data_IF_522548892549
#
_entry.id   IF_522548892549
#
_cell.length_a   1.000
_cell.length_b   1.000
_cell.length_c   1.000
_cell.angle_alpha   90.00
_cell.angle_beta   90.00
_cell.angle_gamma   90.00
#
_symmetry.space_group_name_H-M   'P 1'
#
loop_
_entity.id
_entity.type
_entity.pdbx_description
1 polymer ?
#
# COMPACT_ATOMS: atom_id res chain seq x y z
N UNK A 1 52.29 38.71 -19.22
CA UNK A 1 51.58 37.70 -18.64
C UNK A 1 50.27 37.75 -18.30
N UNK A 2 49.18 37.87 -19.35
CA UNK A 2 47.97 38.06 -19.15
C UNK A 2 47.52 36.83 -19.53
N UNK A 3 46.91 36.26 -18.36
CA UNK A 3 46.09 35.00 -19.01
C UNK A 3 44.70 35.08 -19.31
N UNK A 4 44.76 34.93 -20.56
CA UNK A 4 43.32 34.80 -21.51
C UNK A 4 42.28 33.56 -20.64
N UNK A 5 41.72 33.65 -19.88
CA UNK A 5 40.90 32.97 -19.29
C UNK A 5 39.57 32.40 -20.56
N UNK A 6 39.95 31.17 -20.84
CA UNK A 6 38.88 30.93 -21.65
C UNK A 6 37.83 31.19 -21.31
N UNK A 7 37.07 31.66 -21.44
CA UNK A 7 35.30 32.13 -21.83
C UNK A 7 34.89 31.42 -23.26
N UNK A 8 34.72 29.82 -22.55
CA UNK A 8 34.05 29.21 -23.26
C UNK A 8 32.76 29.55 -23.15
N UNK A 9 31.64 29.68 -24.29
CA UNK A 9 30.38 30.15 -24.44
C UNK A 9 30.07 28.32 -24.36
N UNK A 10 29.33 28.14 -23.04
CA UNK A 10 28.62 27.33 -22.60
C UNK A 10 27.97 26.91 -24.01
N UNK A 11 27.49 25.45 -24.47
CA UNK A 11 26.71 25.00 -25.45
C UNK A 11 25.48 25.28 -24.93
N UNK A 12 25.00 26.50 -25.93
CA UNK A 12 23.43 27.49 -25.71
C UNK A 12 22.37 25.94 -25.93
N UNK A 13 21.31 25.84 -24.93
CA UNK A 13 20.83 25.05 -24.63
C UNK A 13 20.44 24.22 -26.49
N UNK A 14 21.55 22.89 -26.58
CA UNK A 14 20.98 22.57 -27.59
C UNK A 14 19.08 21.54 -27.59
N UNK A 15 18.46 22.24 -27.79
CA UNK A 15 16.90 21.48 -28.50
C UNK A 15 16.67 20.57 -27.28
N UNK A 16 16.94 20.65 -26.33
CA UNK A 16 16.06 20.19 -25.17
C UNK A 16 14.31 20.54 -25.16
N UNK A 17 13.40 19.67 -25.37
CA UNK A 17 12.09 20.20 -25.08
C UNK A 17 11.34 20.68 -23.81
N UNK A 18 10.62 21.93 -24.21
CA UNK A 18 10.51 23.09 -23.27
C UNK A 18 9.56 22.34 -22.33
N UNK A 19 9.12 21.89 -21.39
CA UNK A 19 8.20 21.14 -20.90
C UNK A 19 7.11 22.37 -20.30
N UNK A 20 7.33 23.73 -20.81
CA UNK A 20 6.21 24.32 -20.38
C UNK A 20 4.80 24.16 -21.19
N UNK A 21 5.65 23.85 -23.02
CA UNK A 21 4.59 24.11 -23.76
C UNK A 21 4.12 22.76 -23.74
N UNK A 22 4.14 21.87 -23.09
CA UNK A 22 3.22 20.39 -22.85
C UNK A 22 2.29 20.51 -22.63
N UNK A 23 1.34 20.15 -23.24
CA UNK A 23 -0.67 20.40 -22.90
C UNK A 23 -0.98 18.93 -23.03
N UNK A 24 -0.29 17.91 -23.44
CA UNK A 24 -1.25 16.95 -24.08
C UNK A 24 -0.37 15.55 -23.17
N UNK A 25 -1.20 14.40 -23.30
CA UNK A 25 -0.15 12.96 -22.55
C UNK A 25 0.40 12.71 -23.95
N UNK A 26 0.09 12.91 -25.20
CA UNK A 26 0.65 11.94 -26.39
C UNK A 26 2.01 13.26 -26.53
N UNK A 27 2.06 14.95 -26.20
CA UNK A 27 2.84 15.96 -26.34
C UNK A 27 3.67 15.39 -25.27
N UNK A 28 3.66 14.80 -24.20
CA UNK A 28 4.76 14.59 -22.92
C UNK A 28 5.77 13.42 -23.21
N UNK A 29 4.86 12.28 -23.70
CA UNK A 29 5.70 11.15 -24.05
C UNK A 29 6.48 11.17 -25.48
N UNK A 30 6.15 11.64 -26.33
CA UNK A 30 6.97 12.42 -27.53
C UNK A 30 8.27 13.27 -27.09
N UNK A 31 7.71 14.71 -26.37
CA UNK A 31 9.42 15.05 -25.44
C UNK A 31 10.13 14.29 -24.85
N UNK A 32 9.55 12.72 -24.10
CA UNK A 32 10.42 11.79 -23.72
C UNK A 32 11.44 11.17 -24.42
N UNK A 33 10.40 10.72 -25.44
CA UNK A 33 11.18 10.00 -26.97
C UNK A 33 12.31 11.07 -27.39
N UNK A 34 12.23 12.11 -27.84
CA UNK A 34 13.33 13.27 -28.18
C UNK A 34 14.53 13.30 -27.30
N UNK A 35 14.21 13.54 -25.65
CA UNK A 35 15.25 13.45 -25.25
C UNK A 35 15.96 11.91 -24.82
N UNK A 36 15.28 10.89 -25.29
CA UNK A 36 16.08 9.52 -25.38
C UNK A 36 16.56 9.33 -27.50
N UNK A 37 16.26 10.34 -27.76
CA UNK A 37 16.99 10.68 -29.16
C UNK A 37 17.96 11.42 -29.21
N UNK A 38 18.21 12.66 -28.47
CA UNK A 38 19.08 13.52 -28.52
C UNK A 38 20.17 12.89 -27.84
N UNK A 39 20.11 12.07 -26.61
CA UNK A 39 20.62 10.99 -25.86
C UNK A 39 21.27 9.82 -26.25
N UNK A 40 20.82 9.63 -27.48
CA UNK A 40 21.40 8.30 -28.52
C UNK A 40 20.92 7.06 -27.54
N UNK A 41 20.18 7.00 -26.40
CA UNK A 41 20.12 5.46 -25.46
C UNK A 41 19.18 4.56 -25.91
N UNK A 42 19.76 3.45 -25.72
CA UNK A 42 19.03 2.38 -25.89
C UNK A 42 18.17 1.93 -24.85
N UNK A 43 16.86 1.06 -24.91
CA UNK A 43 16.41 0.29 -23.89
C UNK A 43 17.10 -0.18 -22.75
N UNK A 44 18.43 -1.14 -23.18
CA UNK A 44 19.05 -1.77 -22.64
C UNK A 44 19.61 -0.73 -21.49
N UNK A 45 20.44 0.32 -22.12
CA UNK A 45 21.10 1.55 -21.45
C UNK A 45 20.23 2.02 -20.10
N UNK A 46 19.22 2.42 -20.92
CA UNK A 46 18.38 2.85 -19.63
C UNK A 46 17.77 2.11 -18.62
N UNK A 47 17.77 0.57 -19.01
CA UNK A 47 17.59 -0.60 -17.31
C UNK A 47 18.29 -0.43 -16.98
N UNK A 48 19.74 0.11 -17.59
CA UNK A 48 21.18 -0.04 -17.06
C UNK A 48 20.93 0.97 -15.85
N UNK A 49 20.91 2.25 -16.44
CA UNK A 49 20.67 3.93 -15.57
C UNK A 49 19.58 3.67 -14.88
N UNK A 50 18.14 3.33 -15.20
CA UNK A 50 17.57 3.51 -14.17
C UNK A 50 17.04 2.35 -13.11
N UNK A 51 17.66 1.23 -13.38
CA UNK A 51 17.07 0.07 -12.64
C UNK A 51 15.61 -0.63 -13.40
N UNK A 52 15.21 0.09 -14.00
CA UNK A 52 13.36 -0.49 -14.67
C UNK A 52 13.56 -1.06 -15.34
N UNK A 53 12.83 -2.13 -15.84
CA UNK A 53 12.59 -3.63 -16.43
C UNK A 53 12.44 -2.54 -17.82
N UNK A 54 12.82 -3.36 -18.88
CA UNK A 54 12.82 -3.15 -20.57
C UNK A 54 11.56 -2.74 -21.15
N UNK A 55 10.63 -3.24 -20.52
CA UNK A 55 8.98 -3.85 -20.87
C UNK A 55 8.32 -2.59 -20.43
N UNK A 56 9.16 -1.83 -18.86
CA UNK A 56 8.64 -0.60 -18.28
C UNK A 56 8.89 0.41 -18.83
N UNK A 57 10.24 0.60 -19.20
CA UNK A 57 10.67 1.59 -20.22
C UNK A 57 9.81 2.02 -21.39
N UNK A 58 9.98 0.72 -22.44
CA UNK A 58 8.92 0.83 -23.38
C UNK A 58 7.59 0.99 -23.16
N UNK A 59 6.78 0.57 -22.22
CA UNK A 59 5.68 1.09 -22.24
C UNK A 59 5.25 2.53 -21.39
N UNK A 60 6.67 2.56 -20.91
CA UNK A 60 6.35 4.70 -20.51
C UNK A 60 7.02 5.62 -21.66
N UNK A 61 6.94 4.71 -22.80
CA UNK A 61 7.52 5.79 -23.83
C UNK A 61 6.56 5.38 -24.61
N UNK A 62 5.59 4.70 -24.85
CA UNK A 62 3.96 4.59 -25.99
C UNK A 62 3.32 5.41 -25.93
N UNK A 63 3.49 6.32 -27.21
CA UNK A 63 2.97 7.33 -27.60
C UNK A 63 1.58 7.25 -27.57
N UNK A 64 1.07 6.13 -27.47
CA UNK A 64 -0.36 5.35 -27.75
C UNK A 64 -0.76 4.88 -26.33
N UNK A 65 -0.21 5.51 -25.12
CA UNK A 65 -0.84 5.17 -23.76
C UNK A 65 -1.97 6.56 -23.76
N UNK A 66 -2.83 5.66 -23.11
CA UNK A 66 -3.66 7.25 -22.89
C UNK A 66 -4.30 7.91 -21.56
N UNK A 67 -2.68 7.48 -20.40
CA UNK A 67 -2.53 8.19 -19.02
C UNK A 67 -1.07 8.51 -19.05
N UNK A 68 -1.22 9.29 -18.03
CA UNK A 68 0.56 9.71 -18.15
C UNK A 68 1.35 8.45 -16.81
N UNK A 69 2.79 8.04 -17.53
CA UNK A 69 3.76 7.45 -16.47
C UNK A 69 3.77 7.72 -14.96
N UNK A 70 3.64 6.87 -13.96
CA UNK A 70 3.68 7.62 -12.36
C UNK A 70 4.89 8.42 -12.72
N UNK A 71 5.16 9.24 -12.04
CA UNK A 71 5.93 10.73 -11.56
C UNK A 71 7.44 10.11 -11.69
N UNK A 72 7.59 9.21 -10.74
CA UNK A 72 8.73 8.41 -10.45
C UNK A 72 9.47 7.60 -11.51
N UNK A 73 9.04 7.23 -12.73
CA UNK A 73 9.52 6.37 -13.49
C UNK A 73 9.72 7.84 -14.69
N UNK A 74 9.11 8.57 -14.78
CA UNK A 74 9.37 9.63 -15.46
C UNK A 74 10.40 10.71 -14.68
N UNK A 75 10.81 10.72 -13.54
CA UNK A 75 11.95 11.39 -12.93
C UNK A 75 12.89 10.46 -13.09
N UNK A 76 13.25 8.89 -12.98
CA UNK A 76 14.22 8.08 -13.23
C UNK A 76 14.49 8.23 -14.73
N UNK A 77 14.00 8.32 -15.79
CA UNK A 77 14.11 8.64 -16.99
C UNK A 77 14.82 9.83 -17.50
N UNK A 78 13.93 10.95 -16.84
CA UNK A 78 14.48 12.13 -17.11
C UNK A 78 16.17 12.51 -16.02
N UNK A 79 16.26 12.08 -15.43
CA UNK A 79 17.64 11.90 -14.90
C UNK A 79 18.61 11.03 -15.43
N UNK A 80 18.15 10.29 -16.22
CA UNK A 80 18.83 9.32 -16.88
C UNK A 80 19.17 9.54 -18.78
N UNK A 81 18.45 10.31 -18.77
CA UNK A 81 18.76 11.42 -20.25
C UNK A 81 19.03 12.77 -19.43
N UNK A 82 19.97 12.82 -18.02
CA UNK A 82 21.28 14.34 -17.86
C UNK A 82 20.18 15.22 -17.51
N UNK A 83 18.58 14.89 -17.25
CA UNK A 83 17.87 16.91 -16.36
C UNK A 83 17.91 16.37 -15.03
N UNK A 84 18.50 17.72 -14.84
CA UNK A 84 18.72 17.87 -13.48
C UNK A 84 18.09 19.48 -12.83
N UNK A 85 18.37 19.30 -11.68
CA UNK A 85 17.74 20.54 -11.08
C UNK A 85 16.33 21.46 -11.05
N UNK A 86 16.21 22.76 -11.58
CA UNK A 86 15.48 23.22 -11.68
C UNK A 86 14.48 22.97 -12.92
N UNK A 87 15.35 22.14 -14.47
CA UNK A 87 14.77 21.64 -15.26
C UNK A 87 13.60 20.42 -14.46
N UNK A 88 14.29 19.65 -13.95
CA UNK A 88 13.10 18.35 -13.51
C UNK A 88 11.84 18.83 -12.80
N UNK A 89 12.38 20.36 -11.78
CA UNK A 89 11.17 20.76 -11.35
C UNK A 89 10.09 21.18 -12.54
N UNK A 90 10.13 21.77 -12.99
CA UNK A 90 9.80 22.18 -14.91
C UNK A 90 9.05 20.98 -15.45
N UNK A 91 9.92 20.31 -15.46
CA UNK A 91 8.89 18.74 -15.65
C UNK A 91 8.03 18.00 -15.00
N UNK A 92 7.96 18.57 -13.76
CA UNK A 92 7.17 18.16 -12.69
C UNK A 92 5.80 18.86 -12.86
N UNK A 93 5.71 19.83 -13.05
CA UNK A 93 4.74 20.95 -13.17
C UNK A 93 3.91 20.59 -14.25
N UNK A 94 4.91 20.29 -15.27
CA UNK A 94 3.81 19.92 -17.00
C UNK A 94 3.12 18.67 -16.55
N UNK A 95 3.63 17.86 -16.03
CA UNK A 95 3.10 16.74 -16.08
C UNK A 95 2.00 16.82 -14.95
N UNK A 96 2.13 17.60 -13.93
CA UNK A 96 0.94 17.67 -13.28
C UNK A 96 -0.35 18.39 -13.82
N UNK A 97 0.07 19.46 -14.21
CA UNK A 97 -0.64 20.23 -15.14
C UNK A 97 -1.64 19.64 -16.29
N UNK A 98 -0.60 18.30 -17.08
CA UNK A 98 -1.47 17.68 -18.16
C UNK A 98 -2.48 16.49 -17.07
N UNK A 99 -2.08 15.95 -15.88
CA UNK A 99 -2.77 14.79 -15.01
C UNK A 99 -3.76 15.78 -14.83
N UNK A 100 -4.02 16.75 -14.08
CA UNK A 100 -5.39 17.32 -13.97
C UNK A 100 -6.15 17.54 -15.03
N UNK A 101 -5.87 18.30 -15.97
CA UNK A 101 -6.21 18.60 -17.47
C UNK A 101 -7.19 16.69 -17.87
N UNK A 102 -6.38 15.79 -17.83
CA UNK A 102 -6.83 15.03 -17.96
C UNK A 102 -7.92 14.33 -17.34
N UNK A 103 -7.93 14.49 -15.87
CA UNK A 103 -9.42 13.99 -14.93
C UNK A 103 -10.40 14.68 -15.12
N UNK A 104 -9.63 16.70 -15.37
CA UNK A 104 -11.39 17.19 -16.09
C UNK A 104 -11.63 16.37 -17.56
N UNK A 105 -11.04 16.22 -18.47
CA UNK A 105 -11.75 15.97 -19.45
C UNK A 105 -12.25 14.22 -18.99
N UNK A 106 -12.06 13.30 -18.39
CA UNK A 106 -12.32 12.40 -17.91
C UNK A 106 -13.79 12.26 -17.00
N UNK A 107 -13.94 13.59 -16.80
CA UNK A 107 -15.09 13.71 -15.87
C UNK A 107 -16.64 14.09 -16.53
N UNK A 108 -15.87 15.00 -17.88
CA UNK A 108 -17.08 15.75 -18.60
C UNK A 108 -17.73 14.92 -19.42
N UNK A 109 -17.50 13.45 -19.58
CA UNK A 109 -18.21 12.52 -20.55
C UNK A 109 -19.33 12.13 -20.09
N UNK A 110 -20.64 12.91 -20.44
CA UNK A 110 -21.71 12.45 -20.10
C UNK A 110 -22.93 12.37 -18.86
N UNK A 111 -23.01 13.87 -18.67
CA UNK A 111 -24.11 13.61 -18.11
C UNK A 111 -25.36 13.13 -19.26
N UNK A 112 -26.30 12.64 -19.55
CA UNK A 112 -26.90 11.87 -20.39
C UNK A 112 -27.88 12.73 -20.61
N UNK A 113 -27.52 13.25 -21.77
CA UNK A 113 -28.75 14.40 -22.35
C UNK A 113 -30.16 13.74 -22.27
N UNK A 114 -30.95 13.98 -21.21
CA UNK A 114 -32.52 13.49 -20.94
C UNK A 114 -33.32 13.14 -22.53
N UNK A 115 -33.08 11.90 -22.72
CA UNK A 115 -33.98 11.52 -24.01
C UNK A 115 -35.31 12.39 -23.51
N UNK A 116 -35.66 13.06 -24.67
CA UNK A 116 -36.74 13.87 -24.72
C UNK A 116 -38.06 12.86 -24.80
N UNK A 117 -38.40 13.04 -23.52
CA UNK A 117 -39.79 11.82 -23.53
C UNK A 117 -40.85 11.67 -24.26
N UNK A 118 -40.99 10.58 -24.71
CA UNK A 118 -41.72 9.31 -25.54
C UNK A 118 -42.68 9.71 -24.46
N UNK A 119 -44.15 10.50 -25.05
CA UNK A 119 -45.18 11.24 -24.74
C UNK A 119 -45.86 9.77 -24.89
N UNK A 120 -46.62 9.62 -23.09
CA UNK A 120 -47.61 8.93 -23.14
C UNK A 120 -49.02 8.81 -23.82
N UNK A 121 -49.35 7.91 -24.66
CA UNK A 121 -50.84 7.47 -25.46
C UNK A 121 -52.02 8.06 -23.72
N UNK A 122 -52.46 8.72 -24.13
CA UNK A 122 -53.80 9.20 -23.35
C UNK A 122 -54.54 7.77 -23.50
N UNK A 123 -55.13 7.22 -22.17
CA UNK A 123 -56.30 6.15 -21.93
C UNK A 123 -57.74 6.50 -22.42
N UNK A 124 -58.26 5.88 -22.99
CA UNK A 124 -59.79 6.69 -23.40
C UNK A 124 -60.75 7.16 -22.66
N UNK A 125 -61.43 8.02 -22.23
CA UNK A 125 -62.36 8.50 -21.12
C UNK A 125 -63.66 7.86 -21.31
N UNK A 126 -64.22 6.98 -19.99
CA UNK A 126 -65.49 6.36 -20.10
C UNK A 126 -66.12 5.51 -18.96
N UNK A 127 -66.72 6.77 -18.92
CA UNK A 127 -68.03 6.15 -18.07
C UNK A 127 -68.06 5.93 -16.37
N UNK A 128 -68.59 7.06 -16.15
CA UNK A 128 -69.26 7.15 -14.62
C UNK A 128 -70.07 6.16 -14.30
N UNK A 129 -70.40 5.30 -13.19
CA UNK A 129 -71.72 4.87 -12.17
C UNK A 129 -71.45 4.82 -10.89
N UNK A 130 -71.72 5.32 -10.24
CA UNK A 130 -72.53 5.49 -8.70
C UNK A 130 -73.47 4.37 -8.01
N UNK A 131 -73.42 4.54 -6.87
CA UNK A 131 -74.01 3.68 -5.87
C UNK A 131 -73.67 2.55 -4.96
N UNK A 132 -73.72 1.57 -4.22
CA UNK A 132 -73.81 2.48 -2.83
C UNK A 132 -74.32 1.24 -2.56
N UNK A 133 -73.65 1.43 -0.82
CA UNK A 133 -74.52 0.51 0.73
C UNK A 133 -74.39 -0.80 0.57
N UNK A 134 -73.73 -1.34 2.16
CA UNK A 134 -74.32 -1.76 3.24
C UNK A 134 -73.68 -3.43 2.74
N UNK A 135 -73.01 -3.41 4.32
CA UNK A 135 -73.03 -4.82 4.95
C UNK A 135 -72.37 -6.30 4.92
N UNK A 136 -71.83 -6.90 6.01
CA UNK A 136 -71.89 -8.28 6.24
C UNK A 136 -70.75 -8.94 5.06
N UNK A 137 -70.05 -9.57 6.30
CA UNK A 137 -69.50 -10.93 6.82
C UNK A 137 -68.02 -11.33 6.49
N UNK A 138 -67.99 -12.11 7.33
CA UNK A 138 -66.28 -12.32 7.77
C UNK A 138 -66.05 -13.86 6.75
N UNK A 139 -64.88 -13.88 5.80
CA UNK A 139 -64.46 -14.61 5.22
C UNK A 139 -62.92 -14.36 4.92
N UNK A 140 -62.87 -16.02 5.35
CA UNK A 140 -61.27 -16.25 5.35
C UNK A 140 -60.79 -16.13 4.27
N UNK A 141 -58.96 -15.24 4.81
CA UNK A 141 -57.92 -15.10 4.07
C UNK A 141 -57.38 -16.61 3.18
N UNK A 142 -58.27 -17.27 1.93
CA UNK A 142 -57.23 -18.34 1.62
C UNK A 142 -55.59 -18.12 1.43
N UNK A 143 -54.88 -19.18 2.05
CA UNK A 143 -53.22 -19.10 2.19
C UNK A 143 -53.48 -19.76 0.85
N UNK A 144 -52.75 -19.29 -0.53
CA UNK A 144 -52.34 -19.60 -1.29
C UNK A 144 -50.85 -20.39 -1.04
N UNK A 145 -51.35 -21.84 -1.33
CA UNK A 145 -49.96 -22.67 -1.18
C UNK A 145 -49.15 -22.44 -2.28
N UNK A 146 -47.93 -21.82 -2.17
CA UNK A 146 -46.68 -21.64 -2.93
C UNK A 146 -46.41 -22.93 -2.57
N UNK A 147 -46.31 -24.52 -3.86
CA UNK A 147 -45.84 -25.69 -4.38
C UNK A 147 -43.76 -24.53 -4.36
N UNK A 148 -43.33 -26.06 -3.59
CA UNK A 148 -42.33 -26.27 -3.84
C UNK A 148 -42.12 -27.40 -4.89
N UNK A 149 -40.99 -26.44 -6.03
CA UNK A 149 -40.55 -27.10 -7.00
C UNK A 149 -39.70 -26.40 -7.74
N UNK A 150 -38.43 -26.32 -8.38
CA UNK A 150 -37.67 -26.11 -9.42
C UNK A 150 -37.06 -24.70 -8.97
N UNK A 151 -36.13 -24.83 -8.29
CA UNK A 151 -34.67 -23.88 -8.73
C UNK A 151 -33.56 -25.11 -7.69
N UNK A 152 -33.31 -25.93 -8.62
CA UNK A 152 -31.67 -26.78 -8.40
C UNK A 152 -31.75 -26.68 -9.71
N UNK A 153 -30.68 -25.83 -10.28
CA UNK A 153 -30.25 -26.11 -11.75
C UNK A 153 -29.64 -24.73 -12.33
N UNK A 154 -28.46 -24.24 -11.86
CA UNK A 154 -27.67 -23.36 -12.21
C UNK A 154 -26.29 -23.12 -10.82
N UNK A 155 -25.78 -23.83 -10.39
CA UNK A 155 -24.45 -24.34 -9.98
C UNK A 155 -23.41 -25.32 -10.28
N UNK A 156 -23.62 -25.76 -11.12
CA UNK A 156 -22.44 -27.08 -11.64
C UNK A 156 -22.29 -27.51 -12.77
N UNK A 157 -21.21 -26.41 -13.04
CA UNK A 157 -20.58 -26.34 -14.45
C UNK A 157 -19.27 -25.80 -14.35
N UNK A 158 -18.40 -25.83 -13.06
CA UNK A 158 -17.41 -25.15 -13.20
C UNK A 158 -16.39 -25.79 -12.25
N UNK A 159 -16.00 -27.04 -11.88
CA UNK A 159 -15.63 -28.02 -11.05
C UNK A 159 -15.52 -29.36 -11.52
N UNK A 160 -15.48 -29.76 -12.79
CA UNK A 160 -15.09 -30.98 -13.94
C UNK A 160 -14.22 -30.98 -15.12
N UNK A 161 -13.13 -29.66 -14.81
CA UNK A 161 -12.25 -29.99 -16.27
C UNK A 161 -11.12 -29.75 -15.86
N UNK A 162 -10.76 -29.64 -14.63
CA UNK A 162 -8.88 -29.83 -13.67
C UNK A 162 -8.97 -31.09 -13.40
N UNK A 163 -9.11 -32.75 -13.61
CA UNK A 163 -8.85 -33.91 -13.00
C UNK A 163 -8.86 -35.23 -13.96
N UNK A 164 -8.67 -34.83 -15.32
CA UNK A 164 -8.24 -35.63 -16.59
C UNK A 164 -6.89 -35.73 -17.36
N UNK A 165 -6.22 -34.88 -16.65
CA UNK A 165 -4.16 -34.67 -17.59
C UNK A 165 -3.66 -35.16 -16.42
N UNK A 166 -3.82 -35.87 -15.37
CA UNK A 166 -2.61 -36.53 -14.52
C UNK A 166 -2.71 -37.66 -14.42
N UNK A 167 -2.95 -38.69 -15.39
CA UNK A 167 -2.84 -39.60 -14.56
C UNK A 167 -2.29 -40.97 -16.27
N UNK A 168 -1.37 -40.62 -16.70
CA UNK A 168 -0.40 -41.77 -17.54
C UNK A 168 1.23 -41.25 -17.26
N UNK A 169 1.79 -41.70 -17.25
CA UNK A 169 3.21 -42.40 -17.75
C UNK A 169 4.04 -42.97 -16.62
N UNK A 170 3.70 -44.03 -15.90
CA UNK A 170 4.99 -44.24 -15.70
C UNK A 170 4.77 -46.15 -15.56
N UNK A 171 5.43 -46.51 -16.59
CA UNK A 171 6.05 -48.21 -16.86
C UNK A 171 7.32 -48.00 -18.30
N UNK A 172 8.21 -48.13 -17.74
CA UNK A 172 9.33 -49.44 -18.68
C UNK A 172 10.18 -48.48 -19.42
N UNK A 173 11.47 -48.50 -19.04
CA UNK A 173 12.49 -49.32 -19.67
C UNK A 173 13.53 -49.17 -19.24
N UNK A 174 14.30 -50.43 -18.94
CA UNK A 174 15.55 -50.91 -18.51
C UNK A 174 16.33 -51.06 -19.45
N UNK A 175 17.75 -50.71 -19.05
CA UNK A 175 18.79 -50.86 -20.00
C UNK A 175 18.95 -50.00 -21.69
N UNK A 176 19.76 -49.12 -21.31
CA UNK A 176 21.14 -49.83 -22.37
C UNK A 176 22.43 -48.14 -21.67
N UNK A 177 23.57 -48.81 -21.51
CA UNK A 177 25.00 -47.88 -21.22
C UNK A 177 25.33 -47.78 -22.59
N UNK A 178 25.92 -46.52 -22.45
CA UNK A 178 26.71 -45.86 -23.32
C UNK A 178 26.25 -44.28 -24.15
N UNK A 179 27.08 -43.71 -23.43
CA UNK A 179 27.01 -41.88 -24.13
C UNK A 179 26.79 -40.91 -23.82
N UNK A 180 27.87 -40.21 -23.17
CA UNK A 180 27.53 -38.59 -23.42
C UNK A 180 27.55 -38.33 -24.93
N UNK A 181 27.70 -37.22 -25.72
CA UNK A 181 27.63 -35.66 -24.90
C UNK A 181 26.34 -34.82 -24.99
N UNK A 182 26.56 -33.42 -24.66
CA UNK A 182 25.69 -32.34 -25.58
C UNK A 182 24.71 -31.66 -24.30
N UNK A 183 25.34 -30.96 -23.49
CA UNK A 183 24.82 -30.03 -22.75
C UNK A 183 24.14 -28.90 -23.04
N UNK A 184 23.45 -28.61 -23.83
CA UNK A 184 22.60 -26.98 -24.24
C UNK A 184 22.95 -26.11 -22.61
N UNK A 185 23.30 -24.71 -23.02
CA UNK A 185 23.77 -23.82 -21.82
C UNK A 185 22.40 -23.66 -21.72
N UNK A 186 21.28 -23.63 -20.61
CA UNK A 186 20.26 -22.99 -20.47
C UNK A 186 20.31 -21.21 -19.87
N UNK A 187 20.09 -20.76 -20.74
CA UNK A 187 20.28 -19.30 -20.70
C UNK A 187 19.12 -18.80 -19.70
N UNK A 188 19.33 -19.22 -18.25
CA UNK A 188 18.73 -18.63 -17.06
C UNK A 188 19.64 -17.23 -16.70
N UNK A 189 18.91 -15.85 -16.68
CA UNK A 189 19.64 -14.93 -16.19
C UNK A 189 19.57 -15.12 -14.45
N UNK A 190 21.25 -14.88 -13.86
CA UNK A 190 20.72 -15.04 -12.26
C UNK A 190 20.33 -14.16 -12.19
N UNK A 191 18.87 -13.86 -11.47
CA UNK A 191 18.49 -12.60 -10.89
C UNK A 191 19.59 -12.71 -9.55
N UNK A 192 20.69 -11.97 -9.39
CA UNK A 192 21.58 -11.54 -8.47
C UNK A 192 20.96 -10.98 -7.72
N UNK A 193 21.14 -11.68 -6.30
CA UNK A 193 20.42 -11.69 -4.85
C UNK A 193 21.23 -10.34 -4.61
N UNK A 194 20.48 -9.37 -4.66
CA UNK A 194 21.30 -7.93 -4.07
C UNK A 194 21.58 -8.45 -2.65
N UNK A 195 22.58 -8.63 -2.20
CA UNK A 195 23.18 -9.50 -1.55
C UNK A 195 24.04 -8.09 -0.43
N UNK A 196 22.67 -8.16 0.75
CA UNK A 196 22.39 -7.05 1.75
C UNK A 196 24.35 -6.73 2.30
N UNK A 197 24.52 -5.41 2.01
CA UNK A 197 26.02 -4.98 1.68
C UNK A 197 26.44 -5.36 3.27
N UNK A 198 27.80 -6.11 3.36
CA UNK A 198 28.15 -6.46 4.37
C UNK A 198 28.16 -5.75 5.36
N UNK A 199 27.51 -5.83 6.64
CA UNK A 199 27.34 -4.60 7.25
C UNK A 199 28.31 -4.08 7.52
N UNK A 200 28.39 -2.36 6.78
CA UNK A 200 29.46 -1.87 7.16
C UNK A 200 29.73 -1.39 8.82
N UNK A 201 30.56 -1.81 9.76
CA UNK A 201 30.61 -1.71 11.06
C UNK A 201 30.33 -0.27 11.32
N UNK A 202 29.31 0.37 11.59
CA UNK A 202 28.67 1.74 11.98
C UNK A 202 28.89 1.64 13.62
N UNK A 203 30.04 1.85 13.86
CA UNK A 203 30.59 1.90 14.85
C UNK A 203 29.48 3.30 15.11
N UNK A 204 28.53 3.78 15.42
CA UNK A 204 28.01 4.72 15.97
C UNK A 204 28.44 4.36 17.85
N UNK A 205 28.97 5.11 17.92
CA UNK A 205 29.78 4.82 19.83
C UNK A 205 28.31 5.69 20.31
N UNK A 206 27.46 4.98 20.84
CA UNK A 206 26.44 4.81 21.97
C UNK A 206 27.00 5.74 23.37
N UNK A 207 26.54 7.56 23.10
CA UNK A 207 26.79 8.15 24.31
C UNK A 207 26.81 7.16 25.34
N UNK A 208 27.72 7.28 26.30
CA UNK A 208 27.84 6.55 27.50
C UNK A 208 26.40 6.87 27.83
N UNK A 209 25.59 6.26 28.73
CA UNK A 209 24.26 6.40 29.79
C UNK A 209 25.20 6.90 31.25
N UNK A 210 25.27 8.07 31.71
CA UNK A 210 24.93 8.03 32.76
C UNK A 210 24.47 7.27 33.79
N UNK A 211 25.16 6.61 34.53
CA UNK A 211 24.37 5.63 35.70
C UNK A 211 23.68 6.63 37.02
N UNK A 212 22.17 7.11 36.43
CA UNK A 212 21.14 7.52 37.05
C UNK A 212 21.40 6.80 38.68
N UNK A 213 21.65 8.11 39.78
CA UNK A 213 21.36 7.63 40.65
C UNK A 213 20.09 7.67 41.18
N UNK A 214 19.21 7.09 41.77
CA UNK A 214 17.78 6.41 42.32
C UNK A 214 17.51 7.77 43.28
N UNK A 215 16.52 8.90 42.83
CA UNK A 215 16.10 9.98 43.84
C UNK A 215 15.33 8.84 43.87
N UNK A 216 15.30 8.65 45.72
CA UNK A 216 13.61 8.30 45.99
C UNK A 216 12.77 10.00 46.69
N UNK A 217 11.45 9.30 45.49
CA UNK A 217 10.42 10.55 45.43
C UNK A 217 9.52 10.32 47.03
N UNK A 218 9.13 11.32 47.67
CA UNK A 218 8.10 11.65 48.60
C UNK A 218 7.18 10.70 47.71
N UNK A 219 6.32 10.22 48.92
CA UNK A 219 4.69 9.38 49.00
C UNK A 219 3.81 10.81 48.71
N UNK A 220 3.43 11.81 47.61
CA UNK A 220 2.44 12.69 47.89
C UNK A 220 1.25 12.10 47.72
N UNK A 221 0.12 11.76 48.67
CA UNK A 221 -1.56 10.96 48.72
C UNK A 221 -2.12 12.21 48.17
N UNK A 222 -2.22 12.63 47.10
CA UNK A 222 -3.00 12.75 46.35
C UNK A 222 -3.93 12.24 45.94
N UNK A 223 -5.06 11.98 46.38
CA UNK A 223 -6.39 11.57 45.66
C UNK A 223 -6.73 12.04 44.20
N UNK A 224 -6.12 11.01 43.09
CA UNK A 224 -5.77 11.41 41.96
C UNK A 224 -7.70 11.35 41.10
N UNK A 225 -8.35 12.25 41.04
CA UNK A 225 -9.93 11.97 40.69
C UNK A 225 -9.35 11.27 39.06
N UNK A 226 -10.32 9.75 39.28
CA UNK A 226 -9.95 8.81 37.81
C UNK A 226 -10.15 9.36 37.00
N UNK A 227 -9.18 10.07 36.05
CA UNK A 227 -10.02 10.17 34.73
C UNK A 227 -10.49 9.24 34.36
N UNK A 228 -11.99 9.32 33.99
CA UNK A 228 -12.36 8.39 32.83
C UNK A 228 -11.88 8.30 32.03
N UNK A 229 -10.66 7.37 31.12
CA UNK A 229 -10.07 7.70 30.22
C UNK A 229 -11.06 7.63 28.36
N UNK A 230 -10.63 7.87 28.24
CA UNK A 230 -11.35 8.18 26.80
C UNK A 230 -11.45 6.69 26.09
N UNK A 231 -12.20 5.83 25.76
CA UNK A 231 -12.46 4.66 24.59
C UNK A 231 -11.66 5.59 23.21
N UNK A 232 -11.30 4.30 23.36
CA UNK A 232 -10.00 4.32 22.08
C UNK A 232 -10.63 4.30 20.84
N UNK A 233 -10.04 5.46 19.79
CA UNK A 233 -10.42 5.54 18.67
C UNK A 233 -9.69 5.99 17.43
N UNK A 234 -9.84 5.42 16.47
CA UNK A 234 -9.04 6.13 15.12
C UNK A 234 -9.83 7.63 15.17
N UNK A 235 -8.64 8.03 15.22
CA UNK A 235 -9.10 9.62 14.23
C UNK A 235 -8.60 10.03 12.80
N UNK A 236 -7.42 9.49 12.23
CA UNK A 236 -7.08 9.89 10.81
C UNK A 236 -5.91 9.61 10.67
N UNK A 237 -5.51 9.53 9.08
CA UNK A 237 -4.39 9.48 8.91
C UNK A 237 -3.13 10.64 8.55
N UNK A 238 -2.41 11.00 9.47
CA UNK A 238 -1.70 12.12 9.32
C UNK A 238 -0.82 12.30 8.52
N UNK A 239 -0.13 11.06 8.02
CA UNK A 239 1.29 10.68 7.10
C UNK A 239 0.95 9.40 7.10
N UNK A 240 1.55 9.35 5.55
CA UNK A 240 1.83 8.04 4.93
C UNK A 240 2.50 7.91 3.38
N UNK A 241 3.09 7.18 3.21
CA UNK A 241 4.02 6.90 1.74
C UNK A 241 4.26 5.73 1.57
N UNK A 242 4.70 5.21 0.14
CA UNK A 242 4.96 3.64 -0.21
C UNK A 242 6.11 4.50 -1.34
N UNK A 243 7.13 4.10 -1.58
CA UNK A 243 8.25 4.11 -3.25
C UNK A 243 9.38 2.85 -3.29
N UNK A 244 9.74 3.00 -4.26
CA UNK A 244 10.37 1.65 -5.13
C UNK A 244 11.61 2.20 -4.54
N UNK A 245 12.49 2.46 -3.57
CA UNK A 245 13.56 3.31 -3.79
C UNK A 245 14.96 2.64 -2.69
N UNK A 246 16.01 2.97 -2.74
CA UNK A 246 17.50 2.00 -1.84
C UNK A 246 17.02 3.19 -0.49
N UNK A 247 16.83 4.18 -0.80
CA UNK A 247 17.26 5.44 0.31
C UNK A 247 16.66 4.94 1.97
N UNK A 248 17.49 4.96 3.00
CA UNK A 248 16.75 4.05 4.18
C UNK A 248 16.52 5.05 4.96
N UNK A 249 15.85 6.26 4.89
CA UNK A 249 16.07 7.79 5.74
C UNK A 249 14.56 8.81 4.94
N UNK A 250 13.72 8.07 5.66
CA UNK A 250 11.86 8.77 5.01
C UNK A 250 11.69 9.73 5.60
N UNK A 251 11.48 11.08 5.08
CA UNK A 251 10.91 12.19 5.81
C UNK A 251 9.19 12.00 5.20
N UNK A 252 8.47 12.26 6.08
CA UNK A 252 6.70 11.88 5.90
C UNK A 252 6.16 13.49 6.54
N UNK A 253 6.24 14.31 5.22
CA UNK A 253 5.03 15.32 5.69
C UNK A 253 3.95 15.12 6.25
N UNK A 254 3.17 15.90 7.68
CA UNK A 254 2.02 15.92 7.93
C UNK A 254 0.92 16.46 7.56
N UNK A 255 0.17 15.66 6.83
CA UNK A 255 -1.14 16.35 5.67
C UNK A 255 -2.40 16.49 6.50
N UNK A 256 -2.37 16.17 7.95
CA UNK A 256 -3.65 16.32 8.57
C UNK A 256 -2.86 16.45 10.09
N UNK A 257 -3.68 17.54 10.79
CA UNK A 257 -2.80 17.84 12.26
C UNK A 257 -3.65 16.70 12.93
N UNK A 258 -2.36 16.44 14.05
CA UNK A 258 -2.50 15.99 14.90
C UNK A 258 -2.67 16.26 16.56
N UNK A 259 -3.83 15.67 17.27
CA UNK A 259 -4.00 16.08 18.72
C UNK A 259 -3.02 15.82 19.76
N UNK A 260 -2.18 16.99 20.21
CA UNK A 260 -1.31 16.84 21.33
C UNK A 260 -2.04 15.89 22.81
N UNK A 261 -1.16 14.49 23.15
CA UNK A 261 -1.97 13.67 24.00
C UNK A 261 -2.35 12.58 23.40
N UNK A 262 -2.85 12.27 22.09
CA UNK A 262 -3.07 11.04 21.55
C UNK A 262 -2.00 10.07 21.10
N UNK A 263 -2.30 8.83 20.61
CA UNK A 263 -1.04 8.12 20.31
C UNK A 263 -1.09 8.23 18.47
N UNK A 264 0.27 7.56 18.23
CA UNK A 264 0.44 7.48 16.57
C UNK A 264 0.65 6.02 16.51
N UNK A 265 0.56 5.37 15.43
CA UNK A 265 0.67 4.09 15.16
C UNK A 265 1.25 3.90 13.60
N UNK A 266 2.50 3.50 13.85
CA UNK A 266 2.99 3.83 12.46
C UNK A 266 3.24 1.76 11.94
N UNK A 267 2.78 1.51 10.58
CA UNK A 267 2.56 0.56 10.25
C UNK A 267 3.66 0.62 9.35
N UNK A 268 4.84 -0.53 9.28
CA UNK A 268 5.81 -0.19 8.01
C UNK A 268 5.62 -1.85 7.33
N UNK A 269 5.96 -2.02 6.18
CA UNK A 269 6.45 -2.91 5.35
C UNK A 269 7.55 -2.77 4.70
N UNK A 270 8.55 -3.64 4.84
CA UNK A 270 9.75 -3.28 3.93
C UNK A 270 10.12 -4.85 3.04
N UNK A 271 10.32 -4.63 1.52
CA UNK A 271 10.41 -5.62 0.68
C UNK A 271 11.93 -6.14 0.77
N UNK A 272 12.57 -7.29 0.76
CA UNK A 272 13.80 -8.09 0.72
C UNK A 272 14.92 -7.24 1.71
N UNK A 273 14.33 -7.11 2.60
CA UNK A 273 15.12 -6.20 3.80
C UNK A 273 16.10 -6.61 4.24
N UNK A 274 17.25 -5.69 5.03
CA UNK A 274 17.95 -6.16 5.34
C UNK A 274 18.17 -6.50 6.79
N UNK A 275 18.92 -6.70 7.54
CA UNK A 275 18.61 -7.09 8.81
C UNK A 275 18.92 -5.83 9.75
N UNK A 276 18.14 -5.08 10.59
CA UNK A 276 19.30 -4.08 11.56
C UNK A 276 17.83 -2.92 12.12
N UNK A 277 17.70 -2.25 12.75
CA UNK A 277 16.60 -1.25 13.34
C UNK A 277 15.55 -0.66 12.78
N UNK A 278 14.47 -0.32 12.63
CA UNK A 278 13.40 0.59 12.62
C UNK A 278 13.49 1.55 13.10
N UNK A 279 13.60 2.83 13.28
CA UNK A 279 13.23 4.20 13.99
C UNK A 279 12.78 5.20 13.64
N UNK A 280 11.67 5.51 14.55
CA UNK A 280 10.81 6.33 13.81
C UNK A 280 10.88 7.65 15.25
N UNK A 281 11.04 8.81 14.36
CA UNK A 281 11.15 10.42 15.02
C UNK A 281 10.36 11.55 14.55
N UNK A 282 9.73 12.20 14.98
CA UNK A 282 8.93 13.48 14.91
C UNK A 282 9.99 14.87 14.66
N UNK A 283 9.43 16.02 13.92
CA UNK A 283 10.16 17.03 14.39
C UNK A 283 9.57 17.61 16.16
N UNK A 284 9.06 17.24 16.71
CA UNK A 284 8.60 17.63 18.29
C UNK A 284 9.37 16.90 19.29
N UNK A 285 9.89 15.95 18.62
CA UNK A 285 11.03 14.97 19.51
C UNK A 285 10.62 13.70 20.18
N UNK A 286 8.86 13.37 19.49
CA UNK A 286 8.75 12.02 20.44
C UNK A 286 9.07 11.06 19.66
N UNK A 287 9.01 9.80 20.60
CA UNK A 287 9.90 8.10 20.46
C UNK A 287 9.08 7.40 20.39
N UNK A 288 9.26 6.89 19.54
CA UNK A 288 8.44 5.24 19.03
C UNK A 288 9.04 4.21 19.08
N UNK A 289 8.69 3.45 20.09
CA UNK A 289 8.75 2.29 20.62
C UNK A 289 8.40 0.98 19.69
N UNK A 290 8.75 -0.15 18.86
CA UNK A 290 8.35 -1.25 18.30
C UNK A 290 7.60 -2.09 19.52
N UNK A 291 6.16 -1.77 18.73
CA UNK A 291 4.89 -2.59 19.13
C UNK A 291 4.76 -4.20 18.67
N UNK A 292 5.39 -4.43 17.49
CA UNK A 292 5.55 -6.14 17.01
C UNK A 292 6.08 -5.95 15.73
N UNK A 293 6.84 -6.92 15.29
CA UNK A 293 7.67 -7.40 14.31
C UNK A 293 7.57 -8.78 13.73
N UNK A 294 7.26 -8.51 12.32
CA UNK A 294 7.73 -10.31 11.78
C UNK A 294 8.72 -10.03 10.78
N UNK A 295 9.25 -10.96 10.15
CA UNK A 295 9.64 -11.25 8.85
C UNK A 295 9.85 -12.72 8.41
N UNK A 296 9.56 -12.56 7.00
CA UNK A 296 8.94 -13.90 6.67
C UNK A 296 9.82 -14.99 5.88
N UNK A 297 9.88 -15.70 4.82
CA UNK A 297 11.04 -16.53 4.36
C UNK A 297 11.48 -16.12 3.22
N UNK A 298 10.96 -14.87 2.77
CA UNK A 298 11.63 -14.08 1.43
C UNK A 298 12.27 -12.42 2.26
N UNK A 299 12.14 -12.05 3.03
CA UNK A 299 12.42 -11.06 4.06
C UNK A 299 11.76 -9.96 3.58
N UNK A 300 10.54 -9.97 3.41
CA UNK A 300 9.70 -8.90 3.68
C UNK A 300 9.27 -8.91 5.28
N UNK A 301 9.30 -7.38 5.37
CA UNK A 301 9.29 -7.10 7.10
C UNK A 301 7.92 -6.41 7.48
N UNK A 302 7.22 -6.85 8.37
CA UNK A 302 5.90 -6.05 8.42
C UNK A 302 6.14 -5.57 9.97
N UNK A 303 6.08 -4.39 10.26
CA UNK A 303 6.04 -4.08 11.71
C UNK A 303 5.27 -2.68 11.89
N UNK A 304 4.84 -2.95 13.44
CA UNK A 304 4.28 -1.98 14.48
C UNK A 304 5.32 -1.49 15.13
N UNK A 305 5.06 0.09 15.09
CA UNK A 305 6.00 1.12 16.13
C UNK A 305 4.35 1.65 16.83
N UNK A 306 4.94 2.37 17.60
CA UNK A 306 3.71 3.02 18.38
C UNK A 306 4.40 4.53 19.21
N UNK A 307 4.45 5.80 19.07
CA UNK A 307 4.45 6.57 19.96
C UNK A 307 3.17 6.98 20.92
N UNK A 308 3.55 6.94 22.16
CA UNK A 308 2.19 7.81 22.88
C UNK A 308 2.31 9.06 23.31
N UNK A 309 1.31 9.78 23.78
CA UNK A 309 1.42 10.68 24.09
C UNK A 309 2.18 11.88 23.51
N UNK A 310 2.04 12.24 22.02
CA UNK A 310 2.70 12.29 21.32
C UNK A 310 2.07 13.91 21.41
N UNK A 311 3.55 14.66 21.35
CA UNK A 311 3.08 16.46 21.03
C UNK A 311 2.25 16.80 19.96
N UNK A 312 1.49 17.79 20.38
CA UNK A 312 0.78 18.15 18.52
C UNK A 312 1.91 18.56 17.34
N UNK A 313 1.24 17.76 16.34
CA UNK A 313 1.92 17.89 14.87
C UNK A 313 0.63 18.85 14.13
N UNK A 314 1.48 19.76 13.56
CA UNK A 314 0.80 20.16 12.65
C UNK A 314 1.27 20.25 10.81
N UNK A 315 0.93 20.83 10.14
CA UNK A 315 1.72 20.65 8.66
C UNK A 315 2.25 21.22 8.23
N UNK A 316 2.98 22.00 9.35
CA UNK A 316 4.67 22.55 9.21
C UNK A 316 5.63 21.06 9.66
N UNK A 317 5.29 20.41 10.22
CA UNK A 317 5.74 19.13 11.20
C UNK A 317 5.72 17.73 10.38
N UNK A 318 7.28 16.92 10.34
CA UNK A 318 6.88 16.11 9.81
C UNK A 318 7.78 14.69 10.38
N UNK A 319 7.08 13.45 9.72
CA UNK A 319 7.51 12.14 10.65
C UNK A 319 9.01 11.02 9.95
N UNK A 320 9.83 11.18 10.63
CA UNK A 320 11.40 10.72 10.13
C UNK A 320 11.32 9.42 10.43
N UNK A 321 11.11 8.23 9.29
CA UNK A 321 11.31 6.84 9.31
C UNK A 321 12.88 6.10 9.04
N UNK A 322 13.53 6.31 9.91
CA UNK A 322 14.93 5.08 9.35
C UNK A 322 15.08 3.83 9.59
N UNK A 323 15.07 2.98 8.55
CA UNK A 323 15.17 1.69 8.23
C UNK A 323 16.35 1.06 7.53
N UNK A 324 16.74 -0.33 7.66
CA UNK A 324 17.56 -1.37 7.09
C UNK A 324 17.22 -0.93 5.30
N UNK A 325 18.79 -1.39 5.06
CA UNK A 325 18.44 -1.34 3.36
C UNK A 325 17.25 -2.32 2.50
N UNK A 326 16.33 -1.37 1.96
CA UNK A 326 15.18 -2.65 1.44
C UNK A 326 14.67 -1.84 0.13
N UNK A 327 14.40 -2.67 -1.05
CA UNK A 327 14.06 -2.23 -2.36
C UNK A 327 13.02 -2.17 -2.46
N UNK A 328 12.23 -1.80 -1.15
CA UNK A 328 10.38 -1.13 -1.57
C UNK A 328 9.95 -0.76 -0.20
N UNK A 329 9.21 0.45 0.62
CA UNK A 329 8.84 0.45 1.90
C UNK A 329 7.20 0.97 1.41
N UNK A 330 6.74 0.48 2.33
CA UNK A 330 5.32 1.21 2.44
C UNK A 330 5.14 1.82 3.79
N UNK A 331 5.05 2.97 4.78
CA UNK A 331 4.52 3.63 5.89
C UNK A 331 3.30 4.16 5.67
N UNK A 332 2.55 4.12 6.69
CA UNK A 332 1.22 4.35 7.11
C UNK A 332 1.24 4.87 8.88
N UNK A 333 0.88 6.02 9.02
CA UNK A 333 1.21 6.82 10.15
C UNK A 333 -0.42 7.09 10.42
N UNK A 334 -0.99 6.45 11.57
CA UNK A 334 -2.56 6.34 11.82
C UNK A 334 -2.64 6.87 13.45
N UNK A 335 -3.33 7.59 13.81
CA UNK A 335 -3.66 8.73 15.05
C UNK A 335 -4.97 7.69 15.29
N UNK A 336 -4.68 7.50 16.88
CA UNK A 336 -5.64 7.26 18.05
C UNK A 336 -5.88 7.68 19.31
N UNK A 337 -6.69 8.22 19.52
CA UNK A 337 -7.79 8.42 20.55
C UNK A 337 -7.28 7.47 21.58
N UNK A 338 -6.80 7.74 23.40
CA UNK A 338 -7.28 6.81 24.44
C UNK A 338 -6.42 6.22 24.27
N UNK A 339 -5.05 5.70 23.88
CA UNK A 339 -4.45 4.57 23.51
C UNK A 339 -3.00 5.18 24.71
N UNK A 340 -2.52 4.76 25.83
CA UNK A 340 -1.07 4.94 26.57
C UNK A 340 -0.16 3.79 26.60
N UNK A 341 -0.66 2.61 26.24
CA UNK A 341 0.20 1.45 26.02
C UNK A 341 0.10 0.60 25.33
N UNK A 342 1.35 -0.40 24.64
CA UNK A 342 0.69 -1.51 24.05
C UNK A 342 0.99 -2.96 25.71
N UNK A 343 -0.04 -3.82 25.57
CA UNK A 343 -0.23 -4.46 26.30
C UNK A 343 0.37 -5.98 25.52
N UNK A 344 -0.49 -6.13 24.48
CA UNK A 344 -0.07 -7.58 24.22
C UNK A 344 0.52 -7.28 22.49
N UNK A 345 1.37 -8.63 21.78
CA UNK A 345 1.45 -8.80 20.55
C UNK A 345 1.32 -10.56 20.31
N UNK A 346 1.01 -10.74 19.09
CA UNK A 346 1.28 -11.80 17.53
C UNK A 346 1.60 -11.67 16.38
N UNK A 347 2.78 -12.14 16.00
CA UNK A 347 3.07 -12.05 14.44
C UNK A 347 2.68 -13.84 13.84
N UNK A 348 2.79 -13.59 12.70
CA UNK A 348 2.62 -14.68 11.92
C UNK A 348 3.36 -14.30 10.63
N UNK A 349 3.46 -15.25 9.99
CA UNK A 349 3.94 -15.00 7.90
C UNK A 349 3.25 -16.47 7.62
N UNK A 350 2.71 -16.49 6.40
CA UNK A 350 2.54 -17.65 5.04
C UNK A 350 3.04 -17.44 3.82
N UNK A 351 3.41 -18.83 3.23
CA UNK A 351 3.86 -18.86 1.98
C UNK A 351 2.16 -18.63 0.79
N UNK A 352 2.71 -17.92 -0.12
CA UNK A 352 1.53 -18.10 -0.99
C UNK A 352 1.10 -18.83 -1.75
N UNK A 353 -0.54 -18.36 -2.31
CA UNK A 353 -1.41 -20.21 -2.35
C UNK A 353 -2.45 -20.25 -1.18
N UNK A 354 -1.92 -19.97 -0.22
CA UNK A 354 -2.82 -20.33 1.00
C UNK A 354 -4.12 -19.18 0.93
N UNK A 355 -5.17 -19.34 1.49
CA UNK A 355 -6.58 -18.74 1.48
C UNK A 355 -6.92 -17.94 2.48
N UNK A 356 -6.12 -18.11 3.78
CA UNK A 356 -6.52 -17.59 5.04
C UNK A 356 -5.15 -16.99 5.57
N UNK A 357 -5.17 -15.49 6.41
CA UNK A 357 -3.88 -15.37 7.20
C UNK A 357 -4.63 -15.53 8.78
N UNK A 358 -3.58 -15.91 9.54
CA UNK A 358 -4.39 -16.07 11.20
C UNK A 358 -2.68 -15.48 12.14
N UNK A 359 -2.76 -14.70 12.90
CA UNK A 359 -1.90 -14.20 14.34
C UNK A 359 -1.92 -15.95 15.53
N UNK A 360 -2.89 -15.99 15.10
CA UNK A 360 -3.50 -16.59 15.97
C UNK A 360 -2.65 -18.25 17.02
N UNK A 361 -1.62 -18.19 16.69
CA UNK A 361 -0.79 -19.50 16.96
C UNK A 361 -0.23 -18.90 18.35
N UNK A 362 0.02 -17.58 17.96
CA UNK A 362 0.67 -16.75 19.45
C UNK A 362 -0.74 -16.20 20.32
N UNK A 363 -1.02 -16.99 21.52
CA UNK A 363 -2.01 -16.14 22.37
C UNK A 363 -2.11 -14.46 22.66
N UNK A 364 -2.88 -13.81 21.91
CA UNK A 364 -2.34 -12.26 22.40
C UNK A 364 -3.20 -12.37 23.76
N UNK A 365 -2.91 -11.55 24.74
CA UNK A 365 -3.92 -11.61 26.20
C UNK A 365 -4.33 -10.06 25.95
N UNK A 366 -6.11 -9.51 25.48
CA UNK A 366 -5.72 -8.44 25.47
C UNK A 366 -7.34 -8.78 26.75
N UNK A 367 -7.52 -7.19 27.34
CA UNK A 367 -8.78 -7.28 27.71
C UNK A 367 -9.88 -6.53 26.93
N UNK A 368 -11.36 -6.58 27.01
CA UNK A 368 -12.50 -5.99 27.08
C UNK A 368 -11.99 -4.45 26.61
N UNK A 369 -12.45 -3.81 25.67
CA UNK A 369 -11.80 -2.17 25.82
C UNK A 369 -10.38 -2.33 25.24
N UNK A 370 -9.61 -3.06 25.32
CA UNK A 370 -8.25 -2.44 24.58
C UNK A 370 -8.41 -2.57 23.19
N UNK A 371 -8.09 -1.58 22.51
CA UNK A 371 -7.68 -1.33 21.25
C UNK A 371 -6.78 -2.27 20.65
N UNK A 372 -7.41 -3.57 19.31
CA UNK A 372 -6.16 -3.95 19.06
C UNK A 372 -5.99 -3.46 17.69
N UNK A 373 -4.51 -3.48 17.51
CA UNK A 373 -4.41 -3.10 15.69
C UNK A 373 -3.75 -4.09 14.65
N UNK A 374 -3.64 -4.40 14.16
CA UNK A 374 -3.11 -5.38 12.71
C UNK A 374 -2.19 -4.49 11.89
N UNK A 375 -1.55 -4.69 11.09
CA UNK A 375 -0.71 -4.62 10.01
C UNK A 375 -0.44 -5.98 9.51
N UNK A 376 -0.94 -5.96 7.66
CA UNK A 376 -0.50 -6.99 6.66
C UNK A 376 -0.05 -6.77 6.02
N UNK A 377 1.72 -7.25 5.50
CA UNK A 377 2.42 -6.78 4.54
C UNK A 377 1.99 -8.17 3.07
N UNK A 378 1.92 -7.87 1.86
CA UNK A 378 1.68 -8.55 1.07
C UNK A 378 2.29 -8.63 -0.14
N UNK A 379 2.34 -9.39 -0.78
CA UNK A 379 3.48 -9.22 -1.74
C UNK A 379 2.33 -10.08 -3.11
N UNK A 380 2.40 -10.55 -4.34
CA UNK A 380 2.14 -11.33 -5.35
C UNK A 380 0.90 -11.88 -5.08
N UNK A 381 -0.62 -11.37 -5.42
CA UNK A 381 -1.97 -12.42 -4.65
C UNK A 381 -2.67 -11.12 -4.78
N UNK A 382 -4.06 -11.71 -4.18
CA UNK A 382 -5.24 -11.25 -4.20
C UNK A 382 -4.72 -9.88 -2.55
N UNK A 383 -5.15 -9.07 -2.56
CA UNK A 383 -5.35 -8.24 -1.56
C UNK A 383 -5.68 -8.38 -0.11
N UNK A 384 -5.15 -8.33 0.93
CA UNK A 384 -5.88 -8.88 2.39
C UNK A 384 -7.31 -8.64 2.23
N UNK A 385 -8.03 -9.49 3.10
CA UNK A 385 -9.35 -8.98 3.22
C UNK A 385 -9.62 -9.57 5.08
N UNK A 386 -9.77 -8.46 5.43
CA UNK A 386 -9.42 -8.75 7.44
C UNK A 386 -11.47 -9.48 7.21
N UNK A 387 -11.25 -10.49 8.52
CA UNK A 387 -12.25 -10.83 8.57
C UNK A 387 -13.72 -9.88 8.91
N UNK A 388 -14.76 -9.95 8.94
CA UNK A 388 -15.81 -8.79 9.04
C UNK A 388 -15.74 -7.53 10.82
N UNK A 389 -15.44 -8.36 11.71
CA UNK A 389 -15.13 -7.51 13.11
C UNK A 389 -13.97 -6.68 12.96
N UNK A 390 -13.34 -6.54 11.72
CA UNK A 390 -12.50 -5.74 11.50
C UNK A 390 -12.83 -4.83 10.81
N UNK A 391 -12.41 -2.94 11.34
CA UNK A 391 -12.75 -2.14 10.57
C UNK A 391 -11.29 -1.38 9.74
N UNK A 392 -11.61 -1.86 8.14
CA UNK A 392 -9.95 -2.05 7.97
C UNK A 392 -9.26 -0.52 7.90
N UNK A 393 -7.97 0.09 7.95
CA UNK A 393 -7.80 1.07 7.21
C UNK A 393 -7.40 1.46 5.85
N UNK A 394 -7.26 2.81 5.35
CA UNK A 394 -6.72 2.86 4.06
C UNK A 394 -5.11 2.45 3.62
N UNK A 395 -5.50 1.49 2.25
CA UNK A 395 -4.40 0.35 1.85
C UNK A 395 -3.27 0.55 1.19
N UNK A 396 -2.29 0.73 1.94
CA UNK A 396 -1.40 1.46 0.68
C UNK A 396 -0.70 0.29 -0.43
N UNK A 397 -0.82 1.05 -1.70
CA UNK A 397 -0.53 -0.07 -2.71
C UNK A 397 0.90 0.30 -3.63
N UNK A 398 1.87 -0.66 -3.83
CA UNK A 398 2.66 -0.58 -4.51
C UNK A 398 3.24 -1.56 -5.70
N UNK A 399 2.44 -1.14 -7.10
CA UNK A 399 2.56 -2.51 -7.62
C UNK A 399 2.02 -3.60 -7.03
N UNK A 400 2.22 -4.85 -7.14
CA UNK A 400 1.38 -5.86 -6.31
C UNK A 400 1.62 -6.15 -4.83
N UNK A 401 2.60 -5.18 -4.27
CA UNK A 401 2.94 -4.98 -2.76
C UNK A 401 1.82 -4.15 -2.40
N UNK A 402 1.11 -4.49 -1.05
CA UNK A 402 0.15 -4.15 -0.27
C UNK A 402 0.37 -3.83 1.18
N UNK A 403 0.59 -3.06 1.98
CA UNK A 403 0.52 -2.98 3.13
C UNK A 403 -0.80 -2.62 3.70
N UNK A 404 -1.83 -3.16 4.22
CA UNK A 404 -3.32 -3.33 4.75
C UNK A 404 -2.97 -3.26 6.14
N UNK A 405 -4.06 -2.12 6.41
CA UNK A 405 -3.86 -1.97 8.54
C UNK A 405 -5.24 -2.25 8.73
N UNK A 406 -5.83 -2.71 10.13
CA UNK A 406 -7.24 -2.57 10.78
C UNK A 406 -7.27 -2.78 12.15
N UNK A 407 -8.06 -1.54 12.98
CA UNK A 407 -7.93 -1.87 13.78
C UNK A 407 -9.40 -2.58 14.29
N UNK A 408 -9.67 -3.04 15.65
CA UNK A 408 -10.79 -3.17 16.08
C UNK A 408 -10.86 -2.61 17.31
N UNK A 409 -11.68 -2.99 18.28
CA UNK A 409 -11.89 -2.47 19.98
C UNK A 409 -12.01 -4.37 20.79
N UNK A 410 -11.60 -4.49 21.36
CA UNK A 410 -11.45 -6.16 21.90
C UNK A 410 -13.08 -6.36 22.56
N UNK A 411 -14.05 -7.21 22.39
CA UNK A 411 -15.01 -7.29 23.05
C UNK A 411 -14.67 -8.27 24.26
N UNK A 412 -15.83 -8.27 25.26
CA UNK A 412 -15.48 -8.98 26.64
C UNK A 412 -14.79 -10.52 26.81
N UNK A 413 -14.76 -11.39 25.40
CA UNK A 413 -14.23 -12.54 25.24
C UNK A 413 -13.59 -12.90 24.38
N UNK A 414 -13.12 -12.28 23.42
CA UNK A 414 -12.27 -13.16 22.30
C UNK A 414 -11.14 -13.47 22.34
N UNK A 415 -10.21 -14.02 20.89
CA UNK A 415 -9.01 -13.83 21.00
C UNK A 415 -8.78 -12.39 19.79
N UNK A 416 -7.59 -11.88 20.49
CA UNK A 416 -7.15 -10.70 19.84
C UNK A 416 -5.88 -11.57 18.75
N UNK A 417 -5.96 -11.95 17.69
CA UNK A 417 -5.98 -12.54 16.90
C UNK A 417 -6.22 -11.80 15.26
N UNK A 418 -5.41 -11.55 14.44
CA UNK A 418 -5.81 -10.74 12.99
C UNK A 418 -5.97 -11.88 12.19
N UNK A 419 -6.88 -11.85 11.66
CA UNK A 419 -7.76 -12.91 11.05
C UNK A 419 -8.24 -12.27 9.86
N UNK A 420 -7.89 -13.45 8.48
CA UNK A 420 -8.50 -13.02 7.12
C UNK A 420 -7.96 -13.69 6.09
N UNK A 421 -8.35 -13.14 5.17
CA UNK A 421 -8.16 -14.07 3.70
C UNK A 421 -7.31 -13.03 2.52
N UNK A 422 -5.80 -13.87 2.04
CA UNK A 422 -5.67 -13.73 0.78
C UNK A 422 -4.68 -14.73 -0.28
N UNK A 423 -4.69 -14.66 -1.15
CA UNK A 423 -3.45 -16.03 -2.09
C UNK A 423 -2.17 -15.02 -2.06
N UNK A 424 -1.77 -14.04 -1.43
CA UNK A 424 -0.55 -13.72 -1.85
C UNK A 424 0.27 -14.41 -0.26
N UNK A 425 1.28 -14.49 -0.26
CA UNK A 425 2.34 -14.42 0.82
C UNK A 425 2.45 -13.46 1.58
N UNK A 426 2.25 -13.32 2.98
CA UNK A 426 2.19 -12.29 3.79
C UNK A 426 2.70 -12.38 5.22
N UNK A 427 3.17 -11.46 5.49
CA UNK A 427 3.61 -11.04 7.11
C UNK A 427 2.42 -10.68 8.05
N UNK A 428 2.36 -11.14 8.83
CA UNK A 428 0.70 -10.02 9.55
C UNK A 428 1.66 -9.99 11.18
N UNK A 429 1.54 -8.90 11.89
CA UNK A 429 1.85 -8.62 13.13
C UNK A 429 0.06 -7.68 14.15
N UNK A 430 0.09 -8.16 15.23
CA UNK A 430 -1.31 -7.38 15.49
C UNK A 430 -0.65 -7.49 16.68
N UNK A 431 -0.93 -6.05 17.40
CA UNK A 431 -0.46 -5.54 19.08
C UNK A 431 -2.55 -5.06 19.24
N UNK A 432 -2.15 -5.27 20.85
CA UNK A 432 -3.16 -4.51 21.93
C UNK A 432 -3.00 -3.51 22.72
N UNK A 433 -3.75 -2.96 22.30
CA UNK A 433 -3.25 -1.38 23.07
C UNK A 433 -4.18 -0.56 24.18
N UNK A 434 -3.57 -0.18 24.83
CA UNK A 434 -4.69 0.21 26.26
C UNK A 434 -4.34 2.20 26.29
#
# INVERSE_FOLDING_TARGET
>A
MTSIESDRPGPDGGGLPDPGVLGTVGEFVRALRALKAVESLSLRELQRRTGLPRTTIAHALNDERPSLPPWDRVQALLRAFGVRGDALARWKDAWTRIRLDSARNAGGGGEPEPEAGERPAEPPEGEVRQAGAAATEAAAVPRARLRPGRRALMHGSLLGVGALLGAVAVFGLVGSAGGSPGGSPGGGNPVEAETCPPAAASQSAAPGLPTSADPRLPAAGGSAARRVQARPAWVGRPASDAQILSDTDVDLPVTSPVTGGDALIVSVMLTSTCPGPVTVTDTQGDRFRVAGEVTDTRRHRTLLLAGFHVHALTTADSIRVVHPGASKYHIAVDEFRGVSAVVARAEAHGEAGGTAFTTSHSKVECAAGDLVVAAVGTNSGTAPVYSAEWSALPVLRLSSYRLSGAYRVAPANPSCAATGTTTAQWGAVVAAFR
#
